data_IF_986877010184
#
_entry.id   IF_986877010184
#
_cell.length_a   1.000
_cell.length_b   1.000
_cell.length_c   1.000
_cell.angle_alpha   90.00
_cell.angle_beta   90.00
_cell.angle_gamma   90.00
#
_symmetry.space_group_name_H-M   'P 1'
#
loop_
_entity.id
_entity.type
_entity.pdbx_description
1 polymer ?
#
# COMPACT_ATOMS: atom_id res chain seq x y z
N UNK A 1 -14.58 5.91 20.97
CA UNK A 1 -12.80 6.31 20.98
C UNK A 1 -12.93 7.47 20.53
N UNK A 2 -11.80 8.24 20.95
CA UNK A 2 -12.10 9.48 20.37
C UNK A 2 -11.60 9.90 18.77
N UNK A 3 -12.09 10.47 18.04
CA UNK A 3 -11.90 10.66 16.54
C UNK A 3 -10.23 10.89 16.35
N UNK A 4 -9.72 10.92 15.21
CA UNK A 4 -7.95 11.33 15.18
C UNK A 4 -8.15 12.56 14.85
N UNK A 5 -6.52 13.18 14.99
CA UNK A 5 -6.69 14.69 15.23
C UNK A 5 -6.64 15.00 13.50
N UNK A 6 -7.27 16.54 13.58
CA UNK A 6 -7.00 16.70 11.83
C UNK A 6 -5.76 16.89 11.45
N UNK A 7 -5.71 16.29 10.42
CA UNK A 7 -3.92 15.92 9.23
C UNK A 7 -3.23 14.54 10.11
N UNK A 8 -3.80 13.80 10.87
CA UNK A 8 -3.24 13.37 11.67
C UNK A 8 -3.14 11.51 10.39
N UNK A 9 -3.65 11.84 8.90
CA UNK A 9 -3.30 11.28 7.93
C UNK A 9 -3.16 12.02 6.82
N UNK A 10 -1.91 12.38 6.59
CA UNK A 10 -0.89 12.93 5.06
C UNK A 10 0.34 12.29 4.61
N UNK A 11 -0.67 11.01 3.60
CA UNK A 11 0.47 10.05 3.46
C UNK A 11 1.11 10.62 2.24
N UNK A 12 1.01 12.14 1.88
CA UNK A 12 1.16 12.71 0.37
C UNK A 12 1.60 14.42 1.14
N UNK A 13 1.43 14.46 2.10
CA UNK A 13 1.41 16.10 2.86
C UNK A 13 0.66 16.94 2.87
N UNK A 14 1.06 18.29 2.60
CA UNK A 14 -0.02 19.08 2.40
C UNK A 14 0.56 20.57 2.12
N UNK A 15 -0.53 21.46 1.80
CA UNK A 15 0.39 22.67 1.30
C UNK A 15 0.98 22.63 -0.30
N UNK A 16 1.70 23.92 -0.33
CA UNK A 16 2.45 23.70 -1.66
C UNK A 16 3.91 22.84 -2.24
N UNK A 17 4.03 22.05 -1.26
CA UNK A 17 5.02 20.86 -1.27
C UNK A 17 4.03 19.58 -1.11
N UNK A 18 2.61 19.57 -1.43
CA UNK A 18 1.73 18.65 -1.69
C UNK A 18 2.24 17.56 -2.32
N UNK A 19 2.53 16.24 -2.76
CA UNK A 19 2.96 15.40 -3.96
C UNK A 19 1.55 15.69 -4.85
N UNK A 20 2.60 15.92 -6.20
CA UNK A 20 1.45 16.50 -7.39
C UNK A 20 0.90 15.47 -7.78
N UNK A 21 1.03 14.12 -7.25
CA UNK A 21 0.69 12.46 -7.72
C UNK A 21 -0.17 12.41 -7.08
N UNK A 22 -1.03 12.83 -5.83
CA UNK A 22 -1.86 12.24 -5.01
C UNK A 22 -2.74 11.59 -5.47
N UNK A 23 -3.50 12.63 -6.47
CA UNK A 23 -4.55 11.93 -7.07
C UNK A 23 -4.29 10.57 -8.43
N UNK A 24 -3.47 11.04 -8.85
CA UNK A 24 -3.04 9.62 -9.75
C UNK A 24 -2.53 8.51 -8.87
N UNK A 25 -1.96 8.65 -7.52
CA UNK A 25 -1.60 7.56 -6.90
C UNK A 25 -2.99 7.13 -6.56
N UNK A 26 -3.83 7.79 -5.56
CA UNK A 26 -4.54 7.04 -5.33
C UNK A 26 -5.90 6.40 -6.50
N UNK A 27 -5.90 6.79 -7.68
CA UNK A 27 -6.54 6.40 -8.15
C UNK A 27 -5.97 5.05 -9.22
N UNK A 28 -4.53 5.40 -9.31
CA UNK A 28 -3.71 3.62 -9.45
C UNK A 28 -3.77 2.74 -8.36
N UNK A 29 -3.87 3.25 -6.91
CA UNK A 29 -4.22 1.99 -6.08
C UNK A 29 -5.05 1.48 -5.75
N UNK A 30 -6.02 1.96 -6.08
CA UNK A 30 -7.43 1.60 -6.12
C UNK A 30 -7.78 0.68 -7.18
N UNK A 31 -7.66 1.28 -8.57
CA UNK A 31 -7.71 0.24 -10.13
C UNK A 31 -6.89 -1.15 -9.94
N UNK A 32 -5.34 -1.25 -9.25
CA UNK A 32 -4.41 -2.43 -8.91
C UNK A 32 -5.11 -2.96 -7.83
N UNK A 33 -5.39 -2.94 -6.84
CA UNK A 33 -6.62 -3.56 -5.65
C UNK A 33 -7.39 -3.89 -6.25
N UNK A 34 -8.71 -3.15 -7.02
CA UNK A 34 -9.71 -3.91 -7.46
C UNK A 34 -9.20 -5.02 -8.67
N UNK A 35 -8.02 -4.78 -9.74
CA UNK A 35 -8.12 -5.61 -10.40
C UNK A 35 -7.56 -6.91 -10.27
N UNK A 36 -5.78 -6.99 -9.13
CA UNK A 36 -6.14 -7.99 -8.38
C UNK A 36 -7.13 -9.22 -7.70
N UNK A 37 -7.56 -8.14 -6.46
CA UNK A 37 -8.69 -9.16 -5.65
C UNK A 37 -9.76 -9.60 -6.51
N UNK A 38 -9.98 -9.02 -7.47
CA UNK A 38 -11.29 -9.37 -8.10
C UNK A 38 -11.30 -11.06 -8.70
N UNK A 39 -9.93 -11.50 -9.28
CA UNK A 39 -9.11 -12.05 -10.04
C UNK A 39 -8.26 -13.30 -9.08
N UNK A 40 -7.78 -12.98 -8.23
CA UNK A 40 -7.08 -13.59 -7.36
C UNK A 40 -7.37 -13.60 -5.62
N UNK A 41 -6.56 -14.47 -5.19
CA UNK A 41 -6.69 -14.27 -3.64
C UNK A 41 -5.12 -14.74 -3.56
N UNK A 42 -4.17 -13.80 -3.03
CA UNK A 42 -3.24 -13.54 -2.58
C UNK A 42 -2.80 -14.27 -0.82
N UNK A 43 -1.52 -15.33 -1.00
CA UNK A 43 -1.44 -15.72 -0.05
C UNK A 43 0.11 -15.53 0.27
N UNK A 44 0.63 -15.65 2.12
CA UNK A 44 2.01 -15.22 1.91
C UNK A 44 2.95 -17.14 1.34
N UNK A 45 3.78 -17.22 0.74
CA UNK A 45 4.29 -18.09 0.19
C UNK A 45 4.82 -19.12 1.86
N UNK A 46 4.82 -20.49 1.81
CA UNK A 46 5.27 -20.71 2.92
C UNK A 46 6.95 -19.92 3.24
N UNK A 47 7.30 -19.86 4.26
CA UNK A 47 8.37 -19.21 4.47
C UNK A 47 8.75 -17.93 4.73
N UNK A 48 7.36 -16.98 4.11
CA UNK A 48 7.63 -15.88 3.88
C UNK A 48 7.62 -15.34 5.63
N UNK A 49 8.98 -14.63 5.55
CA UNK A 49 9.40 -13.65 6.58
C UNK A 49 9.24 -12.12 6.36
N UNK A 50 8.08 -11.57 6.64
CA UNK A 50 7.99 -9.83 6.61
C UNK A 50 8.35 -9.32 7.52
N UNK A 51 9.27 -8.44 6.60
CA UNK A 51 10.31 -7.25 7.41
C UNK A 51 10.01 -6.01 6.99
N UNK A 52 10.40 -5.14 7.23
CA UNK A 52 9.83 -3.46 6.93
C UNK A 52 11.28 -3.51 6.72
N UNK A 53 11.68 -2.92 5.44
CA UNK A 53 13.06 -2.65 4.60
C UNK A 53 13.41 -1.30 5.03
N UNK A 54 14.57 -0.40 5.34
CA UNK A 54 14.96 0.74 5.87
C UNK A 54 15.77 1.60 4.41
N UNK A 55 14.43 2.46 3.47
CA UNK A 55 15.82 2.57 2.17
C UNK A 55 15.27 4.31 1.88
N UNK A 56 15.14 4.60 0.74
CA UNK A 56 14.44 6.24 0.52
C UNK A 56 12.90 5.77 0.64
N UNK A 57 12.17 5.03 0.72
CA UNK A 57 11.18 4.60 0.74
C UNK A 57 10.85 2.97 2.04
N UNK A 58 10.00 2.97 2.78
CA UNK A 58 9.74 1.84 3.47
C UNK A 58 9.29 0.59 2.22
N UNK A 59 9.50 0.04 2.78
CA UNK A 59 8.94 -1.43 1.64
C UNK A 59 8.96 -2.76 2.99
N UNK A 60 8.44 -3.98 2.02
CA UNK A 60 8.26 -4.92 2.59
C UNK A 60 9.85 -5.89 2.22
N UNK A 61 10.65 -6.39 3.25
CA UNK A 61 11.75 -7.17 2.65
C UNK A 61 10.96 -8.83 2.72
N UNK A 62 11.30 -9.42 2.15
CA UNK A 62 11.04 -11.07 1.91
C UNK A 62 9.92 -11.29 1.73
N UNK A 63 8.62 -10.62 1.22
CA UNK A 63 7.27 -10.47 1.15
C UNK A 63 6.88 -11.48 -0.54
N UNK A 64 6.95 -12.90 -0.74
CA UNK A 64 6.47 -13.47 -1.73
C UNK A 64 5.08 -13.93 -1.35
N UNK A 65 4.69 -13.93 -2.44
CA UNK A 65 2.85 -14.25 -2.30
C UNK A 65 2.53 -14.82 -3.14
N UNK A 66 1.56 -16.10 -3.26
CA UNK A 66 1.28 -16.99 -4.28
C UNK A 66 0.03 -16.50 -4.49
N UNK A 67 -0.85 -16.60 -5.67
CA UNK A 67 -1.72 -16.53 -6.44
C UNK A 67 -2.59 -17.56 -6.54
N UNK A 68 -4.03 -17.63 -5.83
CA UNK A 68 -4.68 -18.94 -6.58
C UNK A 68 -5.87 -17.71 -6.82
N UNK A 69 -6.61 -17.94 -8.05
CA UNK A 69 -7.52 -17.55 -8.97
C UNK A 69 -8.73 -17.77 -7.90
N UNK A 70 -9.80 -16.78 -7.45
CA UNK A 70 -10.92 -16.75 -7.26
C UNK A 70 -12.18 -17.60 -7.40
#
# INVERSE_FOLDING_TARGET
AKPPARGAFLPFAAGRRKCIGEDFAFTEAVLALAAVSTRWILRPAPGSHVRPSVGATMAPQDLRMIPTAR
#
